data_IF_495399739318
#
_entry.id   IF_495399739318
#
_cell.length_a   1.000
_cell.length_b   1.000
_cell.length_c   1.000
_cell.angle_alpha   90.00
_cell.angle_beta   90.00
_cell.angle_gamma   90.00
#
_symmetry.space_group_name_H-M   'P 1'
#
loop_
_entity.id
_entity.type
_entity.pdbx_description
1 polymer ?
#
# COMPACT_ATOMS: atom_id res chain seq x y z
N UNK A 1 -10.64 21.40 6.11
CA UNK A 1 -9.62 21.08 4.89
C UNK A 1 -10.86 21.65 3.87
N UNK A 2 -10.19 22.70 3.10
CA UNK A 2 -11.23 22.87 1.96
C UNK A 2 -11.92 21.79 1.12
N UNK A 3 -13.09 22.29 0.65
CA UNK A 3 -13.93 21.52 -0.26
C UNK A 3 -13.44 21.37 -1.63
N UNK A 4 -12.84 22.70 -1.91
CA UNK A 4 -12.29 22.83 -3.73
C UNK A 4 -11.28 23.13 -3.58
N UNK A 5 -10.93 23.02 -4.84
CA UNK A 5 -9.29 23.92 -5.03
C UNK A 5 -9.29 24.17 -6.51
N UNK A 6 -9.69 25.85 -6.89
CA UNK A 6 -9.65 25.86 -8.21
C UNK A 6 -11.25 25.76 -9.06
N UNK A 7 -12.19 25.22 -8.23
CA UNK A 7 -13.20 24.82 -8.20
C UNK A 7 -13.50 23.21 -8.88
N UNK A 8 -12.52 22.57 -8.60
CA UNK A 8 -12.75 21.43 -9.01
C UNK A 8 -12.88 20.72 -7.42
N UNK A 9 -13.50 19.53 -7.03
CA UNK A 9 -13.34 18.73 -5.85
C UNK A 9 -12.17 18.15 -5.06
N UNK A 10 -11.64 18.70 -4.05
CA UNK A 10 -10.42 18.65 -3.29
C UNK A 10 -10.19 16.54 -3.22
N UNK A 11 -11.52 16.27 -2.89
CA UNK A 11 -11.64 14.70 -2.99
C UNK A 11 -11.06 14.02 -4.68
N UNK A 12 -11.84 14.48 -5.71
CA UNK A 12 -11.59 13.96 -6.65
C UNK A 12 -9.95 13.88 -7.27
N UNK A 13 -9.04 15.17 -6.60
CA UNK A 13 -7.97 15.35 -6.69
C UNK A 13 -6.79 14.58 -5.85
N UNK A 14 -7.24 14.48 -4.69
CA UNK A 14 -7.00 13.48 -3.41
C UNK A 14 -7.10 11.87 -4.07
N UNK A 15 -8.26 11.81 -4.99
CA UNK A 15 -8.34 10.24 -5.80
C UNK A 15 -7.44 9.96 -6.40
N UNK A 16 -7.02 10.69 -7.71
CA UNK A 16 -5.87 10.61 -8.45
C UNK A 16 -4.09 10.46 -7.97
N UNK A 17 -4.10 10.49 -6.28
CA UNK A 17 -2.84 10.61 -6.03
C UNK A 17 -2.81 9.00 -5.49
N UNK A 18 -4.26 9.02 -4.73
CA UNK A 18 -4.55 7.57 -3.97
C UNK A 18 -4.54 6.11 -5.23
N UNK A 19 -5.32 6.19 -6.18
CA UNK A 19 -5.55 5.99 -7.07
C UNK A 19 -4.04 5.60 -8.46
N UNK A 20 -3.00 6.01 -8.12
CA UNK A 20 -1.65 5.89 -8.05
C UNK A 20 -0.89 5.17 -7.66
N UNK A 21 -0.52 5.93 -6.30
CA UNK A 21 0.38 5.48 -5.33
C UNK A 21 -0.14 4.07 -4.45
N UNK A 22 -1.08 3.43 -4.63
CA UNK A 22 -1.72 2.49 -3.86
C UNK A 22 -1.72 1.22 -5.04
N UNK A 23 -1.84 1.16 -6.31
CA UNK A 23 -1.57 0.29 -6.51
C UNK A 23 -0.29 -0.02 -7.02
N UNK A 24 0.61 1.61 -7.26
CA UNK A 24 3.02 1.17 -7.13
C UNK A 24 2.99 0.70 -5.84
N UNK A 25 2.80 0.60 -4.89
CA UNK A 25 2.78 0.61 -3.44
C UNK A 25 2.54 -1.79 -3.19
N UNK A 26 1.48 -1.69 -4.14
CA UNK A 26 0.79 -3.13 -3.86
C UNK A 26 1.69 -3.50 -5.11
N UNK A 27 1.84 -3.58 -5.98
CA UNK A 27 3.27 -4.11 -7.11
C UNK A 27 4.38 -3.77 -6.59
N UNK A 28 4.79 -2.90 -5.94
CA UNK A 28 6.32 -2.58 -5.53
C UNK A 28 6.21 -3.77 -4.35
N UNK A 29 5.12 -3.69 -3.53
CA UNK A 29 5.29 -4.56 -2.14
C UNK A 29 5.58 -6.21 -2.64
N UNK A 30 4.61 -6.34 -3.88
CA UNK A 30 5.03 -8.10 -4.15
C UNK A 30 6.53 -8.05 -5.03
N UNK A 31 7.23 -7.30 -5.88
CA UNK A 31 8.03 -7.49 -6.58
C UNK A 31 9.40 -7.17 -4.85
N UNK A 32 8.89 -6.61 -4.07
CA UNK A 32 10.54 -6.32 -3.22
C UNK A 32 10.03 -7.49 -2.30
N UNK A 33 8.90 -8.37 -1.62
CA UNK A 33 8.31 -9.62 -1.37
C UNK A 33 9.37 -10.10 -1.74
N UNK A 34 9.34 -11.32 -3.58
CA UNK A 34 9.50 -11.90 -3.58
C UNK A 34 10.93 -12.15 -4.19
N UNK A 35 11.56 -10.32 -4.79
CA UNK A 35 13.13 -10.67 -5.40
C UNK A 35 13.98 -9.67 -4.94
N UNK A 36 14.85 -10.37 -3.68
CA UNK A 36 15.69 -9.70 -2.55
C UNK A 36 16.60 -8.43 -2.94
N UNK A 37 17.02 -9.24 -4.62
CA UNK A 37 17.84 -7.94 -5.81
C UNK A 37 17.12 -6.37 -5.58
N UNK A 38 15.95 -6.72 -6.01
CA UNK A 38 14.77 -5.61 -6.13
C UNK A 38 14.67 -5.00 -5.17
N UNK A 39 14.25 -5.55 -3.74
CA UNK A 39 14.34 -5.26 -2.15
C UNK A 39 14.94 -4.29 -1.46
N UNK A 40 16.75 -4.30 -2.19
CA UNK A 40 17.59 -3.65 -2.16
C UNK A 40 17.81 -2.52 -2.86
N UNK A 41 17.35 -2.35 -3.78
CA UNK A 41 17.68 -1.02 -4.74
C UNK A 41 16.02 -0.21 -4.61
N UNK A 42 14.82 -0.61 -4.66
CA UNK A 42 13.67 0.34 -4.80
C UNK A 42 12.77 -0.28 -3.51
N UNK A 43 13.23 -0.67 -2.31
CA UNK A 43 12.28 -0.93 -1.35
C UNK A 43 12.59 0.45 -0.78
N UNK A 44 13.12 1.58 -0.13
CA UNK A 44 12.67 2.40 0.33
C UNK A 44 12.47 3.56 -0.54
N UNK A 45 11.77 3.40 -1.87
CA UNK A 45 10.99 4.02 -3.16
C UNK A 45 9.59 3.20 -2.52
N UNK A 46 8.98 1.89 -2.43
CA UNK A 46 8.14 1.69 -2.23
C UNK A 46 7.56 1.65 -0.84
N UNK A 47 8.49 1.81 0.40
CA UNK A 47 8.07 2.32 1.72
C UNK A 47 7.33 3.89 1.59
N UNK A 48 8.28 4.93 0.97
CA UNK A 48 7.64 5.69 0.61
C UNK A 48 6.70 6.20 -0.48
N UNK A 49 6.29 5.14 -1.14
CA UNK A 49 4.77 5.13 -1.12
C UNK A 49 3.89 4.76 -0.55
N UNK A 50 3.89 3.53 0.51
CA UNK A 50 3.19 3.27 1.40
C UNK A 50 3.28 4.10 2.29
N UNK A 51 4.38 5.32 2.54
CA UNK A 51 3.83 6.06 3.44
C UNK A 51 2.75 7.10 3.11
N UNK A 52 3.62 7.74 2.28
CA UNK A 52 2.25 8.81 1.69
C UNK A 52 1.05 8.47 1.29
N UNK A 53 0.45 7.07 1.05
CA UNK A 53 -1.06 6.41 1.07
C UNK A 53 -1.43 6.44 2.50
N UNK A 54 -0.68 6.29 3.42
CA UNK A 54 -1.20 5.88 4.64
C UNK A 54 -1.52 7.05 5.32
N UNK A 55 -0.87 8.61 4.54
CA UNK A 55 -1.30 9.83 5.39
C UNK A 55 -2.90 10.32 4.11
N UNK A 56 -2.41 10.02 2.65
CA UNK A 56 -3.52 10.91 1.91
C UNK A 56 -4.77 9.77 1.80
N UNK A 57 -4.69 8.43 1.94
CA UNK A 57 -5.73 8.11 1.86
C UNK A 57 -6.70 8.69 3.50
N UNK A 58 -6.67 8.76 4.65
CA UNK A 58 -7.70 9.54 5.54
C UNK A 58 -7.93 10.86 5.12
N UNK A 59 -6.98 11.73 4.26
CA UNK A 59 -7.05 12.68 4.02
C UNK A 59 -8.70 12.75 2.63
N UNK A 60 -7.81 11.92 2.00
CA UNK A 60 -9.02 11.97 0.30
C UNK A 60 -10.42 11.14 1.31
N UNK A 61 -10.41 10.32 2.10
CA UNK A 61 -11.87 10.21 3.07
C UNK A 61 -12.65 11.22 3.32
N UNK A 62 -11.81 11.79 4.23
CA UNK A 62 -12.54 13.03 4.97
C UNK A 62 -13.13 13.92 3.54
N UNK A 63 -12.40 14.60 2.59
CA UNK A 63 -12.50 15.29 1.50
C UNK A 63 -14.11 14.77 0.44
N UNK A 64 -14.04 13.21 0.57
CA UNK A 64 -15.05 12.93 0.18
C UNK A 64 -16.70 13.29 0.99
N UNK A 65 -16.19 12.77 2.14
CA UNK A 65 -17.24 13.00 3.19
C UNK A 65 -18.07 14.56 3.24
N UNK A 66 -17.03 15.61 3.53
CA UNK A 66 -17.46 16.77 2.68
C UNK A 66 -18.36 16.98 1.58
N UNK A 67 -17.64 16.29 0.65
CA UNK A 67 -18.67 16.45 -1.13
C UNK A 67 -19.99 15.93 -0.99
N UNK A 68 -20.30 14.69 -0.07
CA UNK A 68 -21.47 14.03 0.36
C UNK A 68 -22.57 14.75 0.05
N UNK A 69 -22.52 15.68 0.81
CA UNK A 69 -23.61 16.50 1.41
C UNK A 69 -24.04 17.46 0.17
N UNK A 70 -23.61 17.41 -0.95
CA UNK A 70 -23.86 18.16 -2.18
C UNK A 70 -23.91 17.28 -3.29
N UNK A 71 -23.61 16.26 -3.50
CA UNK A 71 -24.03 14.98 -4.22
C UNK A 71 -24.99 13.83 -4.00
N UNK A 72 -26.15 14.28 -4.86
CA UNK A 72 -27.20 12.91 -4.67
C UNK A 72 -27.34 12.15 -4.38
N UNK A 73 -27.73 11.71 -3.11
CA UNK A 73 -27.43 9.85 -3.45
C UNK A 73 -27.83 8.87 -3.94
N UNK A 74 -27.45 7.69 -4.00
CA UNK A 74 -27.20 6.66 -4.67
C UNK A 74 -26.76 5.32 -3.80
N UNK A 75 -26.98 4.07 -4.05
CA UNK A 75 -26.63 2.75 -3.44
C UNK A 75 -25.19 2.70 -3.86
N UNK A 76 -25.12 3.21 -4.91
CA UNK A 76 -23.38 2.99 -5.44
C UNK A 76 -22.03 3.78 -4.64
N UNK A 77 -22.92 5.11 -4.32
CA UNK A 77 -22.09 5.73 -3.79
C UNK A 77 -22.07 5.37 -2.52
N UNK A 78 -22.57 5.41 -1.69
CA UNK A 78 -23.14 4.46 -0.50
C UNK A 78 -22.12 3.22 -0.31
N UNK A 79 -22.22 2.26 -1.05
CA UNK A 79 -20.79 1.18 -1.16
C UNK A 79 -19.45 1.86 -1.17
N UNK A 80 -19.37 2.63 -2.17
CA UNK A 80 -18.16 3.49 -2.37
C UNK A 80 -17.67 3.92 -1.22
N UNK A 81 -18.24 4.52 -0.28
CA UNK A 81 -17.73 5.29 1.19
C UNK A 81 -17.72 4.24 1.63
N UNK A 82 -18.56 3.74 2.12
CA UNK A 82 -18.43 2.17 3.59
C UNK A 82 -17.15 1.74 2.47
N UNK A 83 -16.65 1.15 1.62
CA UNK A 83 -15.21 0.53 1.27
C UNK A 83 -14.20 1.39 0.85
N UNK A 84 -14.10 2.83 0.72
CA UNK A 84 -13.83 3.87 1.10
C UNK A 84 -13.03 3.97 2.72
N UNK A 85 -13.59 3.92 3.58
CA UNK A 85 -13.68 4.13 5.06
C UNK A 85 -12.55 3.16 5.42
N UNK A 86 -12.69 1.69 4.67
CA UNK A 86 -12.00 0.66 4.57
C UNK A 86 -10.94 0.64 4.47
N UNK A 87 -10.22 1.33 3.77
CA UNK A 87 -9.18 1.67 2.68
C UNK A 87 -7.78 1.25 3.79
N UNK A 88 -7.95 2.48 4.76
CA UNK A 88 -7.20 2.21 5.69
C UNK A 88 -6.36 1.61 6.15
N UNK A 89 -7.32 0.75 7.06
CA UNK A 89 -7.72 -0.99 7.26
C UNK A 89 -6.56 -1.77 6.06
N UNK A 90 -6.69 -1.58 5.16
CA UNK A 90 -5.56 -1.88 4.22
C UNK A 90 -4.28 -1.74 4.36
N UNK A 91 -4.05 -0.55 3.94
CA UNK A 91 -2.67 0.46 3.48
C UNK A 91 -2.24 0.48 4.58
N UNK A 92 -2.37 0.98 6.26
CA UNK A 92 -1.81 0.45 7.22
C UNK A 92 -1.09 -0.78 7.80
N UNK A 93 -1.48 -1.88 7.46
CA UNK A 93 -0.72 -3.48 7.47
C UNK A 93 -0.32 -3.86 6.31
N UNK A 94 -0.59 -2.80 5.13
CA UNK A 94 0.81 -3.07 4.03
C UNK A 94 2.15 -2.36 4.17
N UNK A 95 1.66 -1.13 4.87
CA UNK A 95 3.13 0.00 5.31
C UNK A 95 3.70 -0.67 6.48
N UNK A 96 3.05 -1.16 7.65
CA UNK A 96 4.29 -2.57 8.60
C UNK A 96 4.85 -3.71 7.72
N UNK A 97 4.45 -4.40 7.10
CA UNK A 97 4.68 -5.29 6.54
C UNK A 97 5.91 -4.87 5.60
N UNK A 98 5.69 -3.92 4.73
CA UNK A 98 6.83 -3.34 4.08
C UNK A 98 8.10 -2.73 4.97
N UNK A 99 7.87 -2.14 5.93
CA UNK A 99 8.69 -1.12 6.70
C UNK A 99 9.58 -2.53 7.81
N UNK A 100 8.59 -3.62 7.76
CA UNK A 100 9.13 -4.83 8.63
C UNK A 100 9.97 -5.77 7.52
N UNK A 101 10.02 -5.91 5.97
CA UNK A 101 10.51 -6.20 5.38
C UNK A 101 12.31 -5.39 5.30
N UNK A 102 12.24 -3.89 5.36
CA UNK A 102 13.07 -3.44 4.85
C UNK A 102 13.87 -3.30 6.62
N UNK A 103 12.94 -3.33 7.71
CA UNK A 103 14.02 -3.77 8.94
C UNK A 103 14.95 -4.59 8.83
N UNK A 104 13.84 -6.08 8.21
CA UNK A 104 14.46 -7.04 8.36
C UNK A 104 16.05 -7.44 7.00
N UNK A 105 15.92 -6.58 6.25
CA UNK A 105 16.77 -6.54 4.93
C UNK A 105 17.97 -5.68 5.73
N UNK A 106 17.74 -4.80 6.48
CA UNK A 106 18.75 -4.14 7.12
C UNK A 106 19.50 -4.26 8.33
N UNK A 107 19.30 -5.62 9.21
CA UNK A 107 19.83 -5.99 10.30
C UNK A 107 20.39 -7.46 9.25
N UNK A 108 19.81 -7.78 8.88
CA UNK A 108 20.77 -8.65 7.57
C UNK A 108 22.38 -8.13 7.32
N UNK A 109 22.14 -7.24 6.32
CA UNK A 109 22.97 -6.64 6.31
C UNK A 109 23.79 -6.10 7.19
N UNK A 110 23.70 -5.70 7.98
CA UNK A 110 24.34 -5.59 8.95
C UNK A 110 25.09 -6.73 9.69
N UNK A 111 24.53 -7.51 10.15
CA UNK A 111 25.41 -8.63 10.45
C UNK A 111 26.43 -9.23 9.47
N UNK A 112 26.05 -9.17 8.00
CA UNK A 112 26.90 -9.80 6.77
C UNK A 112 28.22 -9.14 7.29
N UNK A 113 27.93 -7.81 7.56
CA UNK A 113 29.34 -6.65 7.43
C UNK A 113 30.01 -7.10 9.01
N UNK A 114 29.35 -7.22 9.65
CA UNK A 114 30.01 -7.51 11.07
C UNK A 114 30.94 -8.95 11.09
N UNK A 115 30.27 -9.98 10.08
CA UNK A 115 30.85 -10.96 10.18
C UNK A 115 32.00 -11.44 9.06
N UNK A 116 32.17 -10.50 8.31
CA UNK A 116 33.36 -9.80 7.29
C UNK A 116 34.80 -9.29 7.86
N UNK A 117 34.23 -8.86 9.07
CA UNK A 117 34.80 -7.80 9.85
C UNK A 117 35.48 -8.44 10.88
N UNK A 118 35.23 -9.87 11.35
CA UNK A 118 35.73 -10.47 12.50
C UNK A 118 36.40 -11.66 12.00
N UNK A 119 37.87 -12.18 12.57
CA UNK A 119 39.02 -12.74 11.72
C UNK A 119 38.83 -14.32 11.63
N UNK A 120 39.26 -15.01 10.94
CA UNK A 120 39.21 -16.74 10.15
C UNK A 120 38.36 -17.61 11.32
N UNK A 121 38.70 -17.01 13.02
CA UNK A 121 38.52 -18.47 13.79
C UNK A 121 37.65 -18.12 14.15
N UNK A 122 36.41 -17.00 13.99
CA UNK A 122 34.89 -17.25 14.75
C UNK A 122 33.86 -17.03 13.97
N UNK A 123 34.50 -16.95 12.24
CA UNK A 123 33.38 -17.38 11.18
C UNK A 123 32.49 -18.64 11.15
N UNK A 124 32.89 -19.62 11.84
CA UNK A 124 32.02 -20.77 11.62
C UNK A 124 31.18 -20.99 12.06
N UNK A 125 30.88 -20.71 13.68
CA UNK A 125 30.04 -20.84 15.09
C UNK A 125 29.10 -19.40 14.72
N UNK A 126 29.45 -18.52 14.28
CA UNK A 126 28.80 -17.11 14.60
C UNK A 126 27.51 -17.26 13.50
N UNK A 127 27.75 -17.87 12.47
CA UNK A 127 27.50 -17.70 10.84
C UNK A 127 26.00 -18.67 10.40
N UNK A 128 26.11 -19.75 11.40
CA UNK A 128 25.33 -20.95 11.48
C UNK A 128 24.11 -20.69 12.62
N UNK A 129 23.68 -19.80 13.80
CA UNK A 129 23.07 -19.75 14.60
C UNK A 129 22.28 -17.99 14.50
N UNK A 130 23.02 -17.02 14.19
CA UNK A 130 21.93 -15.77 13.75
C UNK A 130 21.54 -15.82 11.94
N UNK A 131 21.93 -16.65 11.15
CA UNK A 131 21.08 -16.93 10.52
C UNK A 131 19.63 -17.73 10.30
N UNK A 132 19.41 -18.88 11.09
CA UNK A 132 18.63 -19.88 11.56
C UNK A 132 17.45 -19.24 11.33
N UNK A 133 17.25 -18.30 12.49
CA UNK A 133 15.53 -17.73 12.80
C UNK A 133 15.22 -16.36 11.65
N UNK A 134 16.25 -15.36 11.28
CA UNK A 134 15.45 -14.93 10.03
C UNK A 134 15.17 -15.07 8.88
N UNK A 135 15.69 -16.23 8.35
CA UNK A 135 15.11 -16.69 7.23
C UNK A 135 13.59 -17.10 7.65
N UNK A 136 13.13 -18.21 8.28
CA UNK A 136 11.99 -18.32 8.55
C UNK A 136 10.63 -17.43 9.02
N UNK A 137 11.18 -15.82 9.72
CA UNK A 137 10.36 -14.94 9.88
C UNK A 137 10.68 -14.27 8.40
N UNK A 138 11.63 -14.20 7.25
CA UNK A 138 11.46 -13.24 6.52
C UNK A 138 10.69 -13.87 5.65
N UNK A 139 10.78 -15.12 5.43
CA UNK A 139 9.87 -15.83 4.48
C UNK A 139 8.10 -15.51 5.25
N UNK A 140 7.94 -16.02 6.18
CA UNK A 140 6.58 -15.41 6.55
C UNK A 140 6.29 -13.95 6.55
N UNK A 141 7.26 -13.18 6.44
CA UNK A 141 6.70 -11.60 6.49
C UNK A 141 6.34 -11.40 4.86
N UNK A 142 7.45 -11.91 4.12
CA UNK A 142 7.41 -11.97 2.85
C UNK A 142 5.75 -12.40 2.32
N UNK A 143 5.27 -13.32 2.55
CA UNK A 143 4.36 -14.02 2.72
C UNK A 143 2.75 -13.44 2.67
N UNK A 144 2.81 -12.53 4.35
CA UNK A 144 2.30 -11.97 4.66
C UNK A 144 2.21 -10.93 3.93
N UNK A 145 3.31 -10.36 3.42
CA UNK A 145 3.33 -8.64 2.89
C UNK A 145 2.65 -9.17 1.40
N UNK A 146 2.77 -10.67 0.26
CA UNK A 146 2.22 -10.75 -0.66
C UNK A 146 0.47 -10.77 -0.09
N UNK A 147 -0.22 -11.90 0.79
CA UNK A 147 -1.05 -11.54 0.80
C UNK A 147 -1.95 -10.33 0.85
N UNK A 148 -1.18 -9.56 1.74
CA UNK A 148 -2.01 -8.21 2.34
C UNK A 148 -1.80 -7.28 0.93
N UNK A 149 -0.84 -7.32 0.46
CA UNK A 149 -0.89 -6.39 -1.10
C UNK A 149 -1.97 -6.91 -2.08
N UNK A 150 -2.07 -8.29 -2.34
CA UNK A 150 -3.38 -8.47 -3.15
C UNK A 150 -4.80 -8.18 -2.35
N UNK A 151 -4.72 -8.31 -1.50
CA UNK A 151 -5.89 -7.97 -0.76
C UNK A 151 -6.11 -6.19 -0.63
N UNK A 152 -5.11 -5.85 -0.75
CA UNK A 152 -5.30 -4.08 -0.33
C UNK A 152 -5.53 -3.64 -2.40
N UNK A 153 -4.94 -4.48 -2.76
CA UNK A 153 -5.55 -4.24 -4.60
C UNK A 153 -6.63 -4.77 -5.17
N UNK A 154 -7.29 -5.39 -4.60
CA UNK A 154 -8.53 -5.97 -4.57
C UNK A 154 -9.49 -4.95 -3.99
N UNK A 155 -9.24 -4.47 -2.95
CA UNK A 155 -9.45 -3.71 -2.26
C UNK A 155 -10.22 -2.61 -2.91
N UNK A 156 -8.92 -1.62 -3.15
CA UNK A 156 -8.84 -0.76 -4.33
C UNK A 156 -9.59 -0.67 -4.80
N UNK A 157 -9.33 -1.86 -6.21
CA UNK A 157 -10.27 -2.22 -6.92
C UNK A 157 -11.72 -2.01 -6.92
N UNK A 158 -11.96 -2.38 -6.06
CA UNK A 158 -13.67 -2.36 -5.61
C UNK A 158 -14.24 -1.02 -5.09
N UNK A 159 -13.14 -0.52 -4.53
CA UNK A 159 -13.37 1.33 -4.00
C UNK A 159 -13.74 1.93 -5.57
N UNK A 160 -12.69 1.63 -6.23
CA UNK A 160 -12.87 2.37 -7.54
C UNK A 160 -13.65 1.92 -8.52
N UNK A 161 -14.34 0.72 -8.56
CA UNK A 161 -15.82 0.19 -9.50
C UNK A 161 -16.83 0.93 -8.76
N UNK A 162 -16.79 0.88 -7.21
CA UNK A 162 -17.99 1.81 -6.87
C UNK A 162 -18.58 2.99 -6.99
N UNK A 163 -17.11 3.69 -7.26
CA UNK A 163 -16.99 5.14 -7.52
C UNK A 163 -17.49 5.40 -8.69
N UNK A 164 -16.64 4.49 -9.81
CA UNK A 164 -16.69 4.80 -11.43
C UNK A 164 -18.53 4.18 -11.26
N UNK A 165 -19.31 3.55 -11.09
CA UNK A 165 -20.82 3.25 -11.17
C UNK A 165 -21.64 4.58 -10.10
N UNK A 166 -20.98 5.06 -9.43
CA UNK A 166 -21.88 6.06 -8.94
C UNK A 166 -21.87 7.27 -9.57
N UNK A 167 -20.93 7.74 -10.52
CA UNK A 167 -21.12 8.69 -11.44
C UNK A 167 -21.01 7.92 -13.00
N UNK A 168 -21.13 7.09 -13.31
CA UNK A 168 -21.24 6.75 -14.74
C UNK A 168 -22.48 5.63 -14.79
N UNK A 169 -23.14 4.90 -13.90
CA UNK A 169 -23.87 3.65 -14.22
C UNK A 169 -25.32 4.10 -15.14
N UNK A 170 -25.32 5.26 -15.37
CA UNK A 170 -26.67 5.98 -16.16
C UNK A 170 -26.46 5.83 -17.47
N UNK A 171 -24.96 6.09 -18.14
CA UNK A 171 -24.72 6.11 -19.33
C UNK A 171 -25.11 4.81 -19.73
N UNK A 172 -25.13 3.53 -19.36
CA UNK A 172 -25.62 2.27 -20.16
C UNK A 172 -26.96 2.12 -20.48
N UNK A 173 -27.63 3.19 -19.66
CA UNK A 173 -28.93 3.13 -20.15
C UNK A 173 -29.36 4.34 -20.86
N UNK A 174 -28.54 5.01 -21.44
CA UNK A 174 -28.42 5.46 -22.74
C UNK A 174 -28.51 5.47 -24.05
N UNK A 175 -29.98 5.25 -25.03
CA UNK A 175 -29.65 5.36 -26.36
C UNK A 175 -28.49 5.36 -26.98
N UNK A 176 -27.58 4.64 -27.68
CA UNK A 176 -26.30 5.06 -29.04
C UNK A 176 -26.88 6.26 -29.59
N UNK A 177 -26.24 7.28 -29.73
CA UNK A 177 -26.45 8.21 -30.76
C UNK A 177 -26.19 7.67 -32.20
#
# INVERSE_FOLDING_TARGET
MPEFVNGLPLHALLVHVVVVLVPLAVLGAIVIAVWPAARRRFGWLVLGFAVVDAIVVPLTTESGENLDRRVPSNPQLAEHERLGDMMIYWVVPLLVLIAALMALEVVRRRQLTTIDAGGPGTQTAATGQVASWLMPVSIVVAVLTVAVAVGTGIHCFRVGDAGAKSVWGFVQDQPAR
#
